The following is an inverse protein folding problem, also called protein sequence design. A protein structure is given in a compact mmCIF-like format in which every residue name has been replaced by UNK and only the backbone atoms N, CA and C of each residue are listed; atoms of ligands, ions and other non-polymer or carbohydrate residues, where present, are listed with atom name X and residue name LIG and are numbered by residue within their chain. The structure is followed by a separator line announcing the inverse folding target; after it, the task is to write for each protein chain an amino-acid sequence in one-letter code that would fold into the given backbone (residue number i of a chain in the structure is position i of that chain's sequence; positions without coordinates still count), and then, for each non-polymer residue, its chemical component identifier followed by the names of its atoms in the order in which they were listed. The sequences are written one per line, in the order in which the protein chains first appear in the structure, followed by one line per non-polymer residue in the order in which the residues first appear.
data_IF_531349324150
#
_entry.id   IF_531349324150
#
_cell.length_a   1.000
_cell.length_b   1.000
_cell.length_c   1.000
_cell.angle_alpha   90.00
_cell.angle_beta   90.00
_cell.angle_gamma   90.00
#
_symmetry.space_group_name_H-M   'P 1'
#
loop_
_entity.id
_entity.type
_entity.pdbx_description
1 polymer ?
#
# COMPACT_ATOMS: atom_id res chain seq x y z
N UNK A 1 -13.98 -28.57 13.03
CA UNK A 1 -13.64 -27.61 14.13
C UNK A 1 -13.34 -26.26 14.17
N UNK A 2 -14.44 -25.42 14.56
CA UNK A 2 -15.10 -24.23 14.39
C UNK A 2 -13.46 -23.29 14.66
N UNK A 3 -13.13 -22.30 13.28
CA UNK A 3 -12.62 -20.90 13.34
C UNK A 3 -14.08 -20.00 12.76
N UNK A 4 -14.19 -19.28 13.66
CA UNK A 4 -15.71 -18.44 13.30
C UNK A 4 -14.55 -17.15 12.65
N UNK A 5 -14.98 -16.73 11.34
CA UNK A 5 -14.54 -15.85 10.79
C UNK A 5 -15.85 -15.31 11.03
N UNK A 6 -15.53 -14.59 12.16
CA UNK A 6 -16.44 -12.60 12.49
C UNK A 6 -16.62 -12.02 11.49
N UNK A 7 -17.53 -12.23 10.44
CA UNK A 7 -17.83 -11.05 9.54
C UNK A 7 -18.04 -9.80 10.59
N UNK A 8 -17.03 -9.60 10.29
CA UNK A 8 -16.90 -7.13 11.28
C UNK A 8 -17.47 -6.87 10.20
N UNK A 9 -18.82 -6.47 10.46
CA UNK A 9 -19.38 -6.07 9.25
C UNK A 9 -19.20 -4.35 9.13
N UNK A 10 -19.42 -4.06 7.94
CA UNK A 10 -19.37 -2.73 7.26
C UNK A 10 -18.74 -1.33 7.69
N UNK A 11 -18.15 -1.70 8.71
CA UNK A 11 -17.49 -0.33 9.19
C UNK A 11 -16.01 -0.80 9.04
N UNK A 12 -15.00 -1.06 8.37
CA UNK A 12 -13.70 -1.27 7.88
C UNK A 12 -13.00 -0.63 6.51
N UNK A 13 -12.15 0.01 7.07
CA UNK A 13 -11.61 1.02 5.87
C UNK A 13 -9.92 -0.14 5.59
N UNK A 14 -10.02 -0.37 4.31
CA UNK A 14 -9.08 -1.16 3.37
C UNK A 14 -8.11 -0.55 2.87
N UNK A 15 -6.64 -0.83 3.38
CA UNK A 15 -5.68 -0.58 2.68
C UNK A 15 -5.28 -1.59 1.84
N UNK A 16 -5.04 -1.64 0.83
CA UNK A 16 -4.84 -2.71 -0.34
C UNK A 16 -3.22 -2.17 -1.14
N UNK A 17 -1.95 -3.15 -0.95
CA UNK A 17 -1.02 -3.07 -1.48
C UNK A 17 -0.82 -3.84 -2.93
N UNK A 18 -0.87 -2.84 -4.13
CA UNK A 18 -0.77 -3.56 -5.42
C UNK A 18 0.77 -3.16 -5.51
N UNK A 19 1.57 -3.67 -7.04
CA UNK A 19 2.89 -3.53 -7.58
C UNK A 19 3.19 -4.55 -7.72
N UNK A 20 4.63 -5.45 -8.81
CA UNK A 20 5.55 -5.95 -9.11
C UNK A 20 5.68 -6.60 -7.41
N UNK A 21 6.32 -8.13 -7.76
CA UNK A 21 7.47 -8.87 -7.23
C UNK A 21 8.76 -8.01 -6.49
N UNK A 22 8.74 -8.23 -5.02
CA UNK A 22 9.81 -7.56 -4.73
C UNK A 22 10.16 -6.10 -4.45
N UNK A 23 8.88 -5.34 -4.91
CA UNK A 23 8.63 -3.77 -4.88
C UNK A 23 8.71 -3.58 -3.57
N UNK A 24 8.74 -4.33 -2.32
CA UNK A 24 8.39 -4.00 -1.13
C UNK A 24 6.83 -3.77 -0.42
N UNK A 25 5.95 -4.38 -1.04
CA UNK A 25 4.58 -4.31 -0.45
C UNK A 25 4.39 -5.62 0.88
N UNK A 26 4.55 -6.72 0.97
CA UNK A 26 4.46 -7.07 2.38
C UNK A 26 5.44 -6.44 3.70
N UNK A 27 6.50 -5.53 3.10
CA UNK A 27 7.80 -4.89 4.00
C UNK A 27 6.64 -3.74 4.29
N UNK A 28 6.03 -2.84 3.50
CA UNK A 28 4.87 -1.59 3.55
C UNK A 28 3.85 -2.13 4.38
N UNK A 29 3.20 -3.33 4.19
CA UNK A 29 2.37 -3.98 4.93
C UNK A 29 2.10 -3.36 6.46
N UNK A 30 3.46 -4.60 6.60
CA UNK A 30 4.42 -4.22 8.04
C UNK A 30 4.77 -3.18 9.03
N UNK A 31 5.32 -2.22 8.26
CA UNK A 31 5.38 -0.80 8.99
C UNK A 31 4.10 -0.47 9.27
N UNK A 32 2.91 -0.21 8.19
CA UNK A 32 1.32 -0.28 8.69
C UNK A 32 1.16 -0.38 9.91
N UNK A 33 1.16 -2.19 9.90
CA UNK A 33 0.61 -2.69 11.03
C UNK A 33 1.37 -2.38 11.80
N UNK A 34 2.66 -2.11 12.63
CA UNK A 34 3.64 -2.00 13.29
C UNK A 34 3.23 -0.57 13.82
N UNK A 35 2.94 0.98 13.50
CA UNK A 35 2.60 1.65 14.04
C UNK A 35 1.04 1.33 14.13
N UNK A 36 0.18 1.08 14.03
CA UNK A 36 -0.80 0.61 14.58
C UNK A 36 -0.95 0.34 15.85
N UNK A 37 0.36 -0.59 16.01
CA UNK A 37 0.18 -1.42 17.12
C UNK A 37 1.90 -2.16 17.39
N UNK A 38 2.86 -1.30 18.27
CA UNK A 38 4.28 -1.94 17.97
C UNK A 38 4.62 -3.19 19.13
N UNK A 39 3.58 -3.81 19.79
CA UNK A 39 4.01 -4.90 20.44
C UNK A 39 3.01 -6.10 19.44
N UNK A 40 3.00 -5.85 18.69
CA UNK A 40 2.03 -7.18 17.33
C UNK A 40 3.04 -8.50 17.00
N UNK A 41 2.69 -9.21 17.41
CA UNK A 41 3.65 -10.31 17.61
C UNK A 41 3.57 -11.06 15.65
N UNK A 42 4.74 -11.30 15.55
CA UNK A 42 5.42 -11.97 14.50
C UNK A 42 3.97 -12.73 13.68
N UNK A 43 3.34 -13.23 14.14
CA UNK A 43 2.29 -13.77 13.03
C UNK A 43 1.47 -13.27 12.93
N UNK A 44 1.29 -12.05 13.24
CA UNK A 44 0.74 -10.91 12.77
C UNK A 44 0.89 -10.04 11.78
N UNK A 45 2.72 -10.62 11.50
CA UNK A 45 2.99 -9.63 10.19
C UNK A 45 3.07 -10.39 9.00
N UNK A 46 3.30 -9.89 7.71
CA UNK A 46 3.30 -10.55 6.86
C UNK A 46 5.05 -10.82 6.22
N UNK A 47 5.04 -12.71 6.08
CA UNK A 47 6.10 -12.91 5.85
C UNK A 47 6.99 -11.71 4.75
N UNK A 48 8.29 -11.11 5.10
CA UNK A 48 9.52 -10.53 4.25
C UNK A 48 11.07 -11.55 4.46
N UNK A 49 11.61 -11.67 3.47
CA UNK A 49 12.72 -11.94 2.92
C UNK A 49 13.43 -11.71 1.81
N UNK A 50 14.42 -11.59 1.69
CA UNK A 50 14.85 -11.42 0.34
C UNK A 50 14.56 -13.07 -0.60
N UNK A 51 14.13 -12.56 -2.08
CA UNK A 51 14.35 -14.35 -2.35
C UNK A 51 14.07 -13.85 -4.33
N UNK A 52 14.67 -14.81 -4.81
CA UNK A 52 14.66 -14.76 -6.48
C UNK A 52 13.31 -14.76 -6.99
N UNK A 53 12.29 -15.49 -6.13
CA UNK A 53 10.86 -16.14 -6.53
C UNK A 53 9.96 -15.27 -5.54
N UNK A 54 8.88 -14.83 -5.92
CA UNK A 54 7.74 -14.80 -5.36
C UNK A 54 7.52 -15.10 -3.78
N UNK A 55 6.92 -14.65 -2.94
CA UNK A 55 6.91 -15.26 -1.40
C UNK A 55 5.20 -15.59 -1.39
N UNK A 56 4.95 -13.88 -2.04
CA UNK A 56 3.25 -14.10 -1.55
C UNK A 56 2.71 -14.03 -2.68
N UNK A 57 2.28 -15.33 -2.70
CA UNK A 57 1.60 -16.26 -3.94
C UNK A 57 -0.26 -16.19 -3.73
N UNK A 58 -0.53 -15.37 -2.71
CA UNK A 58 -2.01 -15.73 -2.23
C UNK A 58 -2.27 -14.42 -1.40
N UNK A 59 -3.21 -13.90 -1.82
CA UNK A 59 -3.87 -12.77 -0.98
C UNK A 59 -3.36 -13.21 0.17
N UNK A 60 -2.90 -11.96 1.30
CA UNK A 60 -3.01 -12.21 2.96
C UNK A 60 -3.58 -10.97 3.72
N UNK A 61 -4.75 -10.72 4.34
CA UNK A 61 -5.05 -10.22 4.80
C UNK A 61 -4.62 -9.94 6.54
N UNK A 62 -4.04 -8.60 7.10
CA UNK A 62 -4.02 -8.15 8.30
C UNK A 62 -4.89 -7.54 8.82
N UNK A 63 -5.27 -7.44 10.54
CA UNK A 63 -6.25 -6.76 10.61
C UNK A 63 -5.57 -5.78 12.07
N UNK A 64 -6.19 -4.15 11.61
CA UNK A 64 -6.04 -3.35 12.70
C UNK A 64 -6.57 -2.71 13.23
N UNK A 65 -6.77 -3.37 14.75
CA UNK A 65 -8.07 -3.56 15.28
C UNK A 65 -8.59 -2.14 15.62
N UNK A 66 -8.16 -0.89 15.91
CA UNK A 66 -8.62 0.14 15.85
C UNK A 66 -7.57 1.77 15.87
N UNK A 67 -7.00 1.74 14.64
CA UNK A 67 -6.06 2.57 14.53
C UNK A 67 -6.53 3.76 14.30
N UNK A 68 -6.38 4.95 14.56
CA UNK A 68 -6.92 6.35 14.95
C UNK A 68 -8.81 6.21 14.61
N UNK A 69 -9.37 5.35 15.41
CA UNK A 69 -10.29 5.46 15.76
C UNK A 69 -11.16 4.45 14.81
N UNK A 70 -10.92 4.01 13.25
CA UNK A 70 -11.45 2.76 12.67
C UNK A 70 -10.67 1.93 12.57
N UNK A 71 -11.06 0.83 12.49
CA UNK A 71 -10.91 -0.45 11.90
C UNK A 71 -10.25 -0.46 10.70
N UNK A 72 -8.67 -1.19 10.52
CA UNK A 72 -8.33 -1.02 9.26
C UNK A 72 -7.76 -2.28 8.68
N UNK A 73 -8.04 -2.70 6.98
CA UNK A 73 -7.17 -4.71 6.71
C UNK A 73 -6.20 -3.93 5.96
N UNK A 74 -5.45 -4.38 6.29
CA UNK A 74 -3.86 -4.21 5.03
C UNK A 74 -4.30 -5.71 4.18
N UNK A 75 -3.82 -5.43 3.23
CA UNK A 75 -4.21 -6.70 1.81
C UNK A 75 -3.04 -6.66 1.57
N UNK A 76 -2.70 -7.42 1.51
CA UNK A 76 -1.10 -7.84 0.63
C UNK A 76 -1.34 -8.54 -0.06
N UNK A 77 -1.38 -7.94 -1.74
CA UNK A 77 -1.66 -8.89 -2.57
C UNK A 77 -0.30 -9.33 -3.27
N UNK A 78 -0.18 -10.65 -3.60
CA UNK A 78 0.97 -11.18 -4.94
C UNK A 78 0.58 -10.16 -6.09
N UNK A 79 1.96 -10.57 -6.89
CA UNK A 79 2.21 -9.58 -8.24
C UNK A 79 0.85 -10.29 -9.32
N UNK A 80 -0.13 -9.85 -9.60
CA UNK A 80 -1.31 -10.21 -10.59
C UNK A 80 -0.27 -10.76 -11.97
N UNK A 81 0.55 -10.11 -12.47
CA UNK A 81 1.63 -9.93 -13.57
C UNK A 81 2.34 -10.91 -13.58
N UNK A 82 3.13 -11.15 -12.85
CA UNK A 82 3.99 -12.53 -12.62
C UNK A 82 3.66 -14.11 -13.36
N UNK A 83 4.58 -14.56 -14.06
CA UNK A 83 4.16 -15.27 -14.81
C UNK A 83 3.86 -16.91 -14.00
N UNK A 84 4.72 -16.82 -12.48
CA UNK A 84 4.97 -18.31 -11.21
C UNK A 84 3.18 -17.91 -10.98
N UNK A 85 2.36 -17.10 -10.93
CA UNK A 85 1.26 -17.07 -10.61
C UNK A 85 0.08 -17.62 -11.18
N UNK A 86 -0.65 -18.62 -9.93
CA UNK A 86 -1.33 -19.67 -10.51
C UNK A 86 -2.88 -19.08 -10.19
N UNK A 87 -3.79 -19.38 -10.79
CA UNK A 87 -4.92 -18.85 -10.57
C UNK A 87 -4.91 -17.02 -10.38
N UNK A 88 -4.25 -16.19 -10.91
CA UNK A 88 -4.30 -15.04 -11.24
C UNK A 88 -5.57 -14.49 -10.62
N UNK A 89 -6.63 -14.86 -11.81
CA UNK A 89 -8.00 -14.16 -11.50
C UNK A 89 -8.73 -14.23 -9.99
N UNK A 90 -8.32 -15.49 -9.70
CA UNK A 90 -8.85 -15.84 -8.25
C UNK A 90 -8.43 -14.92 -7.29
N UNK A 91 -7.50 -14.20 -7.12
CA UNK A 91 -6.47 -13.38 -6.55
C UNK A 91 -7.28 -11.77 -7.01
N UNK A 92 -7.23 -11.41 -8.34
CA UNK A 92 -8.01 -10.23 -8.49
C UNK A 92 -9.49 -10.46 -8.09
N UNK A 93 -9.95 -11.20 -8.11
CA UNK A 93 -11.57 -11.24 -7.45
C UNK A 93 -11.73 -10.84 -6.00
N UNK A 94 -10.45 -11.88 -5.19
CA UNK A 94 -10.50 -11.53 -4.28
C UNK A 94 -10.18 -10.23 -3.79
N UNK A 95 -9.09 -9.91 -4.07
CA UNK A 95 -8.67 -8.54 -4.15
C UNK A 95 -9.75 -6.97 -4.29
N UNK A 96 -10.40 -7.66 -5.52
CA UNK A 96 -11.71 -6.77 -5.80
C UNK A 96 -12.77 -6.61 -4.97
N UNK A 97 -13.07 -7.70 -3.56
CA UNK A 97 -13.95 -7.82 -2.05
C UNK A 97 -13.35 -6.57 -1.46
N UNK A 98 -12.14 -6.15 -1.56
CA UNK A 98 -11.59 -5.68 -0.84
C UNK A 98 -11.02 -3.88 -1.24
N UNK A 99 -10.93 -3.73 -2.69
CA UNK A 99 -11.10 -2.67 -3.14
C UNK A 99 -12.31 -1.77 -3.63
N UNK A 100 -13.12 -1.88 -2.53
CA UNK A 100 -14.54 -1.18 -2.72
C UNK A 100 -14.15 0.57 -3.09
N UNK A 101 -14.88 1.17 -4.00
CA UNK A 101 -15.04 2.80 -3.98
C UNK A 101 -15.29 3.18 -2.54
N UNK A 102 -14.48 4.30 -2.29
CA UNK A 102 -14.93 4.80 -0.77
C UNK A 102 -15.05 4.41 0.23
N UNK A 103 -14.34 3.04 0.32
CA UNK A 103 -14.19 1.87 1.42
C UNK A 103 -12.70 1.55 1.61
N UNK A 104 -11.59 1.96 0.48
CA UNK A 104 -10.40 1.61 0.54
C UNK A 104 -9.62 3.02 0.05
N UNK A 105 -8.18 2.30 0.18
CA UNK A 105 -7.09 3.15 -0.13
C UNK A 105 -5.98 2.03 -1.37
N UNK A 106 -5.84 2.38 -2.43
CA UNK A 106 -4.82 1.55 -2.80
C UNK A 106 -3.40 1.77 -2.77
N UNK A 107 -1.82 1.18 -2.20
CA UNK A 107 -0.86 1.38 -2.50
C UNK A 107 -0.55 1.09 -3.73
N UNK A 108 0.20 2.11 -4.60
CA UNK A 108 0.68 0.74 -5.75
C UNK A 108 2.26 1.26 -5.84
N UNK A 109 3.00 0.21 -5.51
CA UNK A 109 4.19 0.08 -4.32
C UNK A 109 5.05 0.00 -5.75
N UNK A 110 6.38 1.06 -5.61
CA UNK A 110 7.34 0.98 -6.57
C UNK A 110 8.80 1.01 -6.17
N UNK A 111 9.58 0.43 -5.93
CA UNK A 111 10.79 0.52 -5.60
C UNK A 111 11.65 1.82 -6.02
N UNK A 112 11.78 2.58 -5.17
CA UNK A 112 13.33 3.47 -5.41
C UNK A 112 14.29 3.45 -6.35
N UNK A 113 14.67 4.21 -7.23
CA UNK A 113 15.76 3.46 -7.94
C UNK A 113 15.69 2.57 -9.13
N UNK A 114 14.27 1.91 -8.97
CA UNK A 114 14.40 0.80 -9.61
C UNK A 114 12.88 0.96 -10.67
N UNK A 115 12.48 1.38 -11.71
CA UNK A 115 11.26 1.89 -11.97
C UNK A 115 11.35 0.95 -13.63
N UNK A 116 10.92 -0.01 -13.87
CA UNK A 116 11.02 -0.94 -15.21
C UNK A 116 10.38 -0.54 -16.33
N UNK A 117 10.30 -1.25 -17.34
CA UNK A 117 9.17 -1.13 -18.69
C UNK A 117 8.03 -1.86 -18.28
N UNK A 118 8.22 -3.06 -17.35
CA UNK A 118 7.12 -3.78 -16.92
C UNK A 118 6.16 -2.83 -15.80
N UNK A 119 6.54 -2.23 -15.26
CA UNK A 119 6.15 -0.85 -14.53
C UNK A 119 5.22 0.28 -15.06
N UNK A 120 5.14 0.35 -16.29
CA UNK A 120 5.11 1.31 -17.56
C UNK A 120 3.33 1.17 -17.78
N UNK A 121 2.68 1.41 -17.48
CA UNK A 121 1.11 1.81 -17.66
C UNK A 121 0.59 0.43 -16.49
N UNK A 122 1.54 -0.37 -15.45
CA UNK A 122 0.99 -0.54 -14.62
C UNK A 122 -0.41 -0.50 -13.61
N UNK A 123 -0.97 1.05 -13.60
CA UNK A 123 -1.98 1.37 -12.76
C UNK A 123 -3.29 1.20 -13.91
N UNK A 124 -2.78 1.22 -15.59
CA UNK A 124 -3.77 0.83 -16.80
C UNK A 124 -4.17 -1.08 -16.64
N UNK A 125 -3.35 -1.14 -15.98
CA UNK A 125 -3.20 -2.99 -16.21
C UNK A 125 -4.19 -3.08 -15.14
N UNK A 126 -3.51 -2.44 -14.22
CA UNK A 126 -4.74 -3.56 -12.70
C UNK A 126 -5.52 -2.68 -12.79
N UNK A 127 -6.61 -1.43 -13.35
CA UNK A 127 -7.53 -0.98 -13.52
C UNK A 127 -8.18 -1.92 -14.33
N UNK A 128 -7.49 -2.43 -15.54
CA UNK A 128 -8.28 -3.56 -16.30
C UNK A 128 -8.68 -4.71 -15.94
N UNK A 129 -8.08 -5.69 -14.81
CA UNK A 129 -7.67 -6.77 -14.19
C UNK A 129 -9.05 -6.47 -13.35
N UNK A 130 -8.69 -5.27 -12.26
CA UNK A 130 -10.14 -4.84 -11.31
C UNK A 130 -11.56 -4.26 -11.93
N UNK A 131 -11.13 -3.62 -13.47
CA UNK A 131 -13.11 -3.77 -13.85
C UNK A 131 -13.06 -2.19 -13.47
N UNK A 132 -12.40 -1.40 -12.80
CA UNK A 132 -12.29 0.05 -12.50
C UNK A 132 -11.38 0.59 -12.11
N UNK A 133 -11.34 2.19 -12.82
CA UNK A 133 -10.36 3.14 -12.20
C UNK A 133 -10.58 3.08 -10.71
N UNK A 134 -9.39 2.97 -10.43
CA UNK A 134 -9.06 2.85 -8.98
C UNK A 134 -7.75 4.51 -8.91
N UNK A 135 -7.32 5.09 -9.72
CA UNK A 135 -6.56 6.21 -9.42
C UNK A 135 -6.98 7.35 -9.04
N UNK A 136 -8.29 7.62 -8.54
CA UNK A 136 -8.57 8.64 -7.78
C UNK A 136 -8.34 8.13 -5.95
N UNK A 137 -8.81 6.61 -5.76
CA UNK A 137 -7.78 6.31 -3.96
C UNK A 137 -6.58 5.97 -4.54
N UNK A 138 -5.93 6.35 -5.40
CA UNK A 138 -4.17 5.35 -5.09
C UNK A 138 -3.43 6.47 -4.63
N UNK A 139 -2.88 6.03 -3.96
CA UNK A 139 -1.16 6.60 -3.79
C UNK A 139 0.31 6.04 -4.33
N UNK A 140 1.04 6.49 -4.65
CA UNK A 140 2.00 5.84 -5.47
C UNK A 140 2.89 5.87 -4.05
N UNK A 141 3.34 4.27 -3.39
CA UNK A 141 4.07 4.33 -2.30
C UNK A 141 5.36 3.85 -3.06
N UNK A 142 6.59 4.46 -2.52
CA UNK A 142 8.17 4.09 -3.35
C UNK A 142 8.97 4.07 -1.77
N UNK A 143 9.57 2.54 -1.75
CA UNK A 143 10.25 1.76 -1.22
C UNK A 143 11.57 2.15 -1.26
N UNK A 144 12.01 1.59 -0.20
CA UNK A 144 14.04 1.93 -0.17
C UNK A 144 14.27 3.45 0.08
N UNK A 145 13.71 4.29 0.60
CA UNK A 145 13.69 5.40 0.37
C UNK A 145 14.89 5.84 1.65
N UNK A 146 15.99 5.20 2.10
CA UNK A 146 17.10 5.13 2.45
C UNK A 146 18.20 5.22 1.30
N UNK A 147 17.48 5.21 0.32
CA UNK A 147 18.45 5.12 -1.44
C UNK A 147 18.10 6.00 -1.99
N UNK A 148 17.25 7.16 -1.25
CA UNK A 148 16.45 8.25 -1.73
C UNK A 148 17.69 9.72 -1.55
N UNK A 149 18.44 9.86 -2.45
CA UNK A 149 19.32 11.25 -2.02
C UNK A 149 18.79 12.28 -2.73
N UNK A 150 18.82 13.83 -2.37
CA UNK A 150 18.05 14.71 -2.28
C UNK A 150 16.78 14.44 -2.39
N UNK A 151 15.63 14.99 -3.02
CA UNK A 151 14.41 15.53 -2.89
C UNK A 151 13.77 14.28 -3.37
N UNK A 152 12.29 13.62 -2.98
CA UNK A 152 11.70 12.89 -3.75
C UNK A 152 10.44 13.44 -5.60
N UNK A 153 10.38 14.41 -4.93
CA UNK A 153 10.25 15.67 -6.21
C UNK A 153 11.55 15.26 -7.71
N UNK A 154 12.69 15.64 -7.41
CA UNK A 154 13.80 15.61 -8.08
C UNK A 154 14.25 14.07 -8.32
N UNK A 155 13.76 13.18 -7.90
CA UNK A 155 13.80 11.49 -8.18
C UNK A 155 12.54 11.58 -9.34
N UNK A 156 11.46 11.81 -9.06
CA UNK A 156 10.07 11.83 -10.11
C UNK A 156 10.33 12.72 -10.98
N UNK A 157 11.49 13.70 -11.08
CA UNK A 157 11.03 14.34 -12.55
C UNK A 157 12.16 13.73 -13.60
N UNK A 158 12.98 13.08 -12.82
CA UNK A 158 13.66 12.31 -14.43
C UNK A 158 13.31 11.32 -15.09
N UNK A 159 12.05 10.59 -14.57
CA UNK A 159 11.69 10.05 -15.57
C UNK A 159 9.54 10.41 -15.95
N UNK A 160 9.78 10.50 -17.22
CA UNK A 160 8.52 10.94 -17.75
C UNK A 160 6.78 9.90 -17.44
N UNK A 161 7.37 8.76 -17.14
CA UNK A 161 6.42 7.64 -16.97
C UNK A 161 6.31 7.69 -15.73
N UNK A 162 7.58 7.75 -14.96
CA UNK A 162 7.08 8.31 -13.37
C UNK A 162 5.94 9.49 -13.21
N UNK A 163 6.16 10.46 -13.71
CA UNK A 163 5.71 11.46 -13.43
C UNK A 163 4.43 11.59 -14.07
N UNK A 164 3.81 10.73 -14.96
CA UNK A 164 2.48 10.67 -15.64
C UNK A 164 1.89 9.48 -14.69
N UNK A 165 2.22 8.66 -14.07
CA UNK A 165 1.75 7.56 -13.22
C UNK A 165 1.53 8.71 -11.58
N UNK A 166 1.97 9.44 -11.49
CA UNK A 166 1.60 10.41 -10.14
C UNK A 166 1.21 11.24 -10.76
N UNK A 167 1.12 12.35 -11.52
CA UNK A 167 -0.08 12.87 -12.19
C UNK A 167 -1.54 12.55 -12.57
N UNK A 168 -1.58 11.03 -12.80
CA UNK A 168 -3.15 10.18 -13.21
C UNK A 168 -3.42 9.98 -11.31
N UNK A 169 -2.29 9.65 -10.73
CA UNK A 169 -3.10 9.78 -8.82
C UNK A 169 -2.90 11.41 -8.10
N UNK A 170 -3.01 12.08 -8.76
CA UNK A 170 -3.56 13.75 -8.94
C UNK A 170 -2.23 13.96 -7.44
N UNK A 171 -1.28 13.56 -8.08
CA UNK A 171 0.73 13.69 -7.10
C UNK A 171 0.51 13.49 -5.67
N UNK A 172 -0.39 11.89 -5.37
CA UNK A 172 -0.65 11.43 -3.96
C UNK A 172 0.73 11.04 -4.35
N UNK A 173 1.58 10.88 -3.54
CA UNK A 173 2.62 9.79 -3.69
C UNK A 173 3.38 9.89 -2.20
N UNK A 174 3.75 8.86 -1.57
CA UNK A 174 4.75 8.82 -0.67
C UNK A 174 5.94 7.72 -0.46
N UNK A 175 6.97 8.15 0.42
CA UNK A 175 8.16 7.22 0.60
C UNK A 175 8.12 6.31 1.60
N UNK A 176 8.51 5.73 1.79
CA UNK A 176 8.52 4.95 3.22
C UNK A 176 10.09 4.29 3.16
N UNK A 177 10.93 4.35 4.66
CA UNK A 177 12.08 3.66 4.78
C UNK A 177 11.67 2.24 5.45
N UNK A 178 11.40 1.37 5.43
CA UNK A 178 10.62 -0.16 6.09
C UNK A 178 11.68 -0.50 6.84
N UNK A 179 12.83 -0.57 6.68
CA UNK A 179 14.01 -0.55 7.67
C UNK A 179 13.97 0.29 9.31
N UNK A 180 13.11 1.44 8.93
CA UNK A 180 13.08 2.36 10.17
C UNK A 180 11.72 2.02 10.52
N UNK A 181 11.24 2.06 12.02
CA UNK A 181 10.30 2.21 12.97
C UNK A 181 9.45 3.13 13.56
N UNK A 182 9.79 4.41 12.66
CA UNK A 182 9.36 6.15 12.56
C UNK A 182 7.90 6.20 12.24
N UNK A 183 6.91 6.15 13.28
CA UNK A 183 5.59 6.15 12.73
C UNK A 183 4.86 7.06 12.55
N UNK A 184 5.90 8.06 12.04
CA UNK A 184 5.36 9.34 11.65
C UNK A 184 5.16 9.06 10.25
N UNK A 185 6.34 8.26 9.05
CA UNK A 185 5.71 8.16 7.87
C UNK A 185 4.95 7.50 7.48
N UNK A 186 4.03 6.45 8.26
CA UNK A 186 2.88 5.94 8.11
C UNK A 186 1.63 7.17 8.78
N UNK A 187 2.04 7.93 9.53
CA UNK A 187 0.67 9.05 9.70
C UNK A 187 0.79 10.19 8.23
N UNK A 188 2.23 10.02 8.13
CA UNK A 188 2.37 11.40 6.97
C UNK A 188 1.41 10.76 5.78
N UNK A 189 1.38 9.08 5.10
CA UNK A 189 0.63 8.55 4.83
C UNK A 189 -0.72 8.87 4.51
N UNK A 190 -0.91 8.38 5.58
CA UNK A 190 -2.12 7.89 6.47
C UNK A 190 -2.85 9.68 5.83
N UNK A 191 -2.64 11.16 5.98
CA UNK A 191 -2.92 12.39 5.74
C UNK A 191 -2.93 12.20 4.07
N UNK A 192 -2.51 11.41 3.50
CA UNK A 192 -2.47 11.70 1.80
C UNK A 192 -3.45 10.93 1.19
N UNK A 193 -4.49 10.47 2.02
CA UNK A 193 -5.93 9.74 2.03
C UNK A 193 -6.75 10.76 1.86
N UNK A 194 -7.77 10.46 0.54
CA UNK A 194 -8.71 11.40 0.41
C UNK A 194 -9.72 11.01 1.25
N UNK A 195 -10.35 12.32 1.82
CA UNK A 195 -11.33 12.53 3.25
C UNK A 195 -10.23 11.34 4.64
N UNK A 196 -9.31 11.84 4.48
CA UNK A 196 -8.79 10.83 5.76
C UNK A 196 -9.30 11.52 7.18
N UNK A 197 -9.82 12.31 7.09
CA UNK A 197 -10.45 13.50 8.40
C UNK A 197 -11.47 12.63 8.92
N UNK A 198 -12.84 12.28 7.63
CA UNK A 198 -13.53 11.51 8.15
C UNK A 198 -13.66 9.60 8.07
N UNK A 199 -12.68 9.45 6.99
CA UNK A 199 -12.05 7.78 8.00
C UNK A 199 -11.57 7.63 9.08
N UNK A 200 -10.63 8.45 9.56
CA UNK A 200 -9.99 8.58 10.48
C UNK A 200 -10.39 9.75 11.58
N UNK A 201 -10.80 9.69 12.26
CA UNK A 201 -11.82 10.69 12.81
C UNK A 201 -10.85 11.13 14.13
N UNK A 202 -9.92 9.74 15.00
CA UNK A 202 -9.49 9.96 15.80
C UNK A 202 -7.87 10.77 15.71
N UNK A 203 -7.94 10.72 14.07
CA UNK A 203 -6.57 11.17 13.92
C UNK A 203 -5.92 12.22 13.43
N UNK A 204 -5.17 12.79 14.42
CA UNK A 204 -5.17 14.54 14.63
C UNK A 204 -3.70 15.04 14.12
N UNK A 205 -3.46 15.48 12.54
CA UNK A 205 -2.45 15.75 11.55
C UNK A 205 -1.94 16.83 12.46
N UNK A 206 -2.30 17.94 13.17
CA UNK A 206 -1.64 18.94 13.93
C UNK A 206 -0.52 18.87 15.17
N UNK A 207 -0.38 17.52 15.63
CA UNK A 207 0.85 17.12 16.21
C UNK A 207 2.29 17.14 16.03
N UNK A 208 2.30 16.70 14.55
CA UNK A 208 3.55 16.70 13.67
C UNK A 208 3.15 17.75 12.79
N UNK A 209 4.69 18.95 12.40
CA UNK A 209 4.39 19.28 11.44
C UNK A 209 4.74 18.69 10.21
N UNK A 210 3.80 19.10 9.05
CA UNK A 210 4.00 18.53 7.71
C UNK A 210 5.60 18.38 7.77
N UNK A 211 5.88 16.94 6.95
CA UNK A 211 6.88 16.53 6.82
C UNK A 211 7.06 17.37 5.37
N UNK A 212 7.32 18.73 5.31
CA UNK A 212 7.85 19.82 4.28
C UNK A 212 8.70 19.01 3.00
N UNK A 213 9.60 18.22 3.86
CA UNK A 213 10.90 17.17 3.08
C UNK A 213 10.80 15.78 3.40
N UNK A 214 10.32 15.06 2.38
CA UNK A 214 10.77 13.59 2.24
C UNK A 214 10.30 13.77 0.50
#
# INVERSE_FOLDING_TARGET
FSGNQRVHGDNCFNIILLGLTGTGKSASGNTILTAGNSNLASGKLFKTQPSSVPITTQCEIKMMEKPFGMPARVVDTPDFFHDQLKNSQAHVEECKRYCQPGRCVVLLVLQLGRFTDEEHGILEKLENELGWRIRESTIILFTHGEDLKGSLDQYIYTNNHLRNIITMCSFRHHVFRNSCKDTKQVKGLLTKIPEYKNIFPKFNSRTFPECLTC
#
